data_IF_044840654073
#
_entry.id   IF_044840654073
#
_cell.length_a   1.000
_cell.length_b   1.000
_cell.length_c   1.000
_cell.angle_alpha   90.00
_cell.angle_beta   90.00
_cell.angle_gamma   90.00
#
_symmetry.space_group_name_H-M   'P 1'
#
loop_
_entity.id
_entity.type
_entity.pdbx_description
1 polymer ?
#
# COMPACT_ATOMS: atom_id res chain seq x y z
N UNK A 1 4.64 20.32 26.37
CA UNK A 1 5.83 19.73 25.67
C UNK A 1 5.58 19.30 24.06
N UNK A 2 6.02 20.61 23.50
CA UNK A 2 5.61 20.72 22.05
C UNK A 2 5.98 19.28 21.02
N UNK A 3 5.48 19.44 20.16
CA UNK A 3 5.67 18.43 18.82
C UNK A 3 7.18 18.54 18.19
N UNK A 4 7.38 20.47 18.29
CA UNK A 4 8.56 20.73 18.13
C UNK A 4 9.84 20.60 19.07
N UNK A 5 9.75 20.75 20.18
CA UNK A 5 10.92 20.05 21.06
C UNK A 5 11.21 18.67 21.25
N UNK A 6 10.61 17.76 20.71
CA UNK A 6 10.54 16.58 20.12
C UNK A 6 11.69 16.47 18.72
N UNK A 7 11.42 17.48 18.14
CA UNK A 7 12.09 17.12 16.61
C UNK A 7 13.05 17.82 17.16
N UNK A 8 13.71 18.53 17.82
CA UNK A 8 14.88 19.23 18.57
C UNK A 8 15.39 18.81 19.43
N UNK A 9 15.55 17.34 19.73
CA UNK A 9 16.53 16.33 20.66
C UNK A 9 18.09 16.61 19.77
N UNK A 10 18.59 17.57 19.98
CA UNK A 10 20.30 17.71 19.19
C UNK A 10 20.27 16.84 17.29
N UNK A 11 19.37 17.13 16.73
CA UNK A 11 19.15 16.52 15.40
C UNK A 11 19.28 15.09 14.34
N UNK A 12 18.71 14.39 15.87
CA UNK A 12 18.60 12.79 15.54
C UNK A 12 17.40 12.50 15.54
N UNK A 13 16.10 13.18 15.90
CA UNK A 13 14.27 13.17 15.28
C UNK A 13 14.54 13.13 13.96
N UNK A 14 15.09 13.90 13.16
CA UNK A 14 14.66 13.61 11.95
C UNK A 14 15.30 12.28 11.00
N UNK A 15 16.47 11.32 11.57
CA UNK A 15 16.84 10.05 11.34
C UNK A 15 16.09 9.06 12.23
N UNK A 16 15.21 8.99 12.99
CA UNK A 16 14.79 7.98 13.74
C UNK A 16 13.47 8.09 13.26
N UNK A 17 12.77 8.99 12.81
CA UNK A 17 11.44 9.34 12.97
C UNK A 17 11.71 9.01 10.88
N UNK A 18 12.36 9.21 10.25
CA UNK A 18 13.08 9.31 9.24
C UNK A 18 12.76 7.29 8.86
N UNK A 19 13.55 6.58 9.31
CA UNK A 19 13.56 5.23 8.84
C UNK A 19 12.23 4.80 9.70
N UNK A 20 11.90 5.06 10.65
CA UNK A 20 10.54 4.64 10.90
C UNK A 20 9.43 5.34 9.97
N UNK A 21 9.13 5.79 9.41
CA UNK A 21 8.37 6.46 8.39
C UNK A 21 8.65 5.90 7.02
N UNK A 22 10.07 5.09 6.76
CA UNK A 22 10.29 4.84 5.78
C UNK A 22 9.95 3.34 5.59
N UNK A 23 9.85 2.90 6.90
CA UNK A 23 9.31 1.33 7.43
C UNK A 23 7.99 1.44 7.07
N UNK A 24 7.67 2.46 7.96
CA UNK A 24 5.61 2.24 7.56
C UNK A 24 5.27 2.52 6.08
N UNK A 25 5.70 3.16 5.89
CA UNK A 25 5.75 3.22 4.08
C UNK A 25 6.09 1.77 3.10
N UNK A 26 6.75 1.51 3.88
CA UNK A 26 7.09 0.28 3.12
C UNK A 26 6.16 -0.97 3.40
N UNK A 27 5.63 -0.85 4.38
CA UNK A 27 4.60 -1.82 4.72
C UNK A 27 2.89 -1.26 4.54
N UNK A 28 2.87 -0.19 4.24
CA UNK A 28 1.77 0.35 3.30
C UNK A 28 2.11 0.10 1.93
N UNK A 29 2.87 0.35 1.30
CA UNK A 29 3.04 0.06 -0.21
C UNK A 29 2.66 -1.34 -0.67
N UNK A 30 3.35 -2.39 0.32
CA UNK A 30 2.92 -3.79 -0.29
C UNK A 30 1.48 -4.12 -0.22
N UNK A 31 0.53 -3.91 0.71
CA UNK A 31 -0.49 -4.40 0.91
C UNK A 31 -1.13 -3.24 -0.07
N UNK A 32 -1.51 -2.04 -0.76
CA UNK A 32 -1.55 -1.15 -2.02
C UNK A 32 -1.34 -1.86 -3.21
N UNK A 33 -0.36 -2.18 -3.59
CA UNK A 33 0.21 -3.40 -4.65
C UNK A 33 -0.74 -4.41 -5.02
N UNK A 34 -0.67 -5.13 -3.48
CA UNK A 34 -1.61 -6.04 -3.62
C UNK A 34 -3.01 -6.05 -3.69
N UNK A 35 -3.62 -5.03 -3.01
CA UNK A 35 -4.79 -4.75 -3.51
C UNK A 35 -5.31 -4.22 -4.90
N UNK A 36 -4.23 -3.62 -5.67
CA UNK A 36 -4.66 -3.75 -7.00
C UNK A 36 -4.42 -4.61 -8.08
N UNK A 37 -3.62 -5.37 -7.60
CA UNK A 37 -3.44 -6.74 -8.27
C UNK A 37 -4.79 -7.48 -8.42
N UNK A 38 -5.31 -7.30 -6.53
CA UNK A 38 -6.65 -8.58 -6.57
C UNK A 38 -7.77 -7.44 -7.77
N UNK A 39 -7.58 -6.53 -7.24
CA UNK A 39 -8.83 -5.84 -8.55
C UNK A 39 -8.90 -6.16 -9.87
N UNK A 40 -7.30 -6.11 -10.41
CA UNK A 40 -7.21 -6.40 -11.87
C UNK A 40 -6.98 -8.08 -11.80
N UNK A 41 -7.21 -8.60 -10.84
CA UNK A 41 -7.28 -10.45 -11.01
C UNK A 41 -8.49 -10.25 -11.44
N UNK A 42 -9.42 -10.04 -10.01
CA UNK A 42 -10.99 -9.81 -10.27
C UNK A 42 -11.99 -9.76 -11.53
N UNK A 43 -11.00 -8.64 -12.13
CA UNK A 43 -11.74 -7.96 -13.67
C UNK A 43 -11.66 -8.86 -14.27
N UNK A 44 -10.54 -9.88 -14.83
CA UNK A 44 -9.96 -10.96 -15.06
C UNK A 44 -10.97 -12.11 -15.76
N UNK A 45 -11.32 -12.38 -14.22
CA UNK A 45 -11.86 -13.14 -13.64
C UNK A 45 -13.27 -13.29 -14.52
N UNK A 46 -14.17 -12.46 -13.80
CA UNK A 46 -15.34 -11.75 -14.46
C UNK A 46 -15.48 -11.71 -15.84
N UNK A 47 -14.42 -10.91 -16.29
CA UNK A 47 -14.61 -11.49 -18.01
C UNK A 47 -14.22 -12.56 -18.50
N UNK A 48 -14.01 -13.47 -18.02
CA UNK A 48 -13.75 -14.94 -18.60
C UNK A 48 -15.24 -15.84 -19.06
N UNK A 49 -15.55 -15.48 -17.05
CA UNK A 49 -17.03 -16.31 -16.91
C UNK A 49 -17.85 -15.58 -17.92
N UNK A 50 -18.14 -14.64 -18.36
CA UNK A 50 -18.75 -13.96 -19.33
C UNK A 50 -18.36 -14.56 -20.50
N UNK A 51 -17.76 -14.61 -21.32
CA UNK A 51 -17.17 -15.32 -22.45
C UNK A 51 -17.90 -16.53 -22.24
N UNK A 52 -17.18 -17.35 -21.13
CA UNK A 52 -17.86 -19.13 -21.27
C UNK A 52 -19.14 -19.08 -21.04
N UNK A 53 -19.79 -18.13 -20.45
CA UNK A 53 -21.63 -18.01 -20.51
C UNK A 53 -21.98 -17.92 -22.11
N UNK A 54 -21.55 -17.08 -23.24
CA UNK A 54 -22.06 -16.93 -24.20
C UNK A 54 -21.62 -18.54 -24.91
N UNK A 55 -20.68 -19.07 -24.67
CA UNK A 55 -20.02 -20.34 -26.03
C UNK A 55 -20.78 -21.07 -25.03
N UNK A 56 -21.91 -21.35 -24.32
CA UNK A 56 -22.78 -22.28 -24.06
C UNK A 56 -23.91 -22.40 -24.25
N UNK A 57 -24.45 -21.28 -25.17
CA UNK A 57 -25.47 -21.18 -26.24
C UNK A 57 -25.58 -21.49 -27.46
#
# INVERSE_FOLDING_TARGET
MSVAEFLDMGGYALYVWGSFGVSALLMILEPIMLRNHRRAVLQRIARIIRIKAGEKV
#
